data_IF_072223160521
#
_entry.id   IF_072223160521
#
_cell.length_a   1.000
_cell.length_b   1.000
_cell.length_c   1.000
_cell.angle_alpha   90.00
_cell.angle_beta   90.00
_cell.angle_gamma   90.00
#
_symmetry.space_group_name_H-M   'P 1'
#
loop_
_entity.id
_entity.type
_entity.pdbx_description
1 polymer ?
#
# COMPACT_ATOMS: atom_id res chain seq x y z
N UNK A 1 -11.71 -16.91 -12.49
CA UNK A 1 -11.99 -15.81 -11.75
C UNK A 1 -10.96 -15.84 -10.26
N UNK A 2 -9.95 -14.91 -10.92
CA UNK A 2 -9.31 -15.34 -9.72
C UNK A 2 -9.45 -13.99 -8.55
N UNK A 3 -9.72 -14.70 -7.38
CA UNK A 3 -9.76 -13.79 -5.95
C UNK A 3 -8.40 -12.62 -6.06
N UNK A 4 -8.90 -11.67 -5.74
CA UNK A 4 -7.39 -10.52 -5.17
C UNK A 4 -6.85 -10.68 -4.68
N UNK A 5 -7.00 -11.81 -3.02
CA UNK A 5 -6.16 -12.40 -2.89
C UNK A 5 -5.40 -13.57 -3.40
N UNK A 6 -5.63 -14.30 -4.32
CA UNK A 6 -4.77 -14.93 -5.39
C UNK A 6 -3.34 -14.26 -6.13
N UNK A 7 -4.18 -13.29 -6.59
CA UNK A 7 -3.13 -12.15 -7.20
C UNK A 7 -2.20 -10.96 -5.89
N UNK A 8 -2.67 -11.17 -4.62
CA UNK A 8 -1.78 -10.80 -3.62
C UNK A 8 -0.80 -11.94 -3.58
N UNK A 9 -1.37 -12.73 -3.36
CA UNK A 9 -0.47 -14.27 -2.98
C UNK A 9 0.86 -14.71 -4.06
N UNK A 10 0.27 -14.34 -5.48
CA UNK A 10 1.12 -14.71 -6.45
C UNK A 10 2.42 -13.86 -6.27
N UNK A 11 2.14 -12.40 -5.86
CA UNK A 11 3.21 -11.34 -5.60
C UNK A 11 4.21 -11.85 -4.69
N UNK A 12 3.68 -12.17 -3.65
CA UNK A 12 4.11 -12.38 -2.30
C UNK A 12 5.26 -13.32 -2.86
N UNK A 13 4.95 -14.66 -3.21
CA UNK A 13 5.54 -15.94 -3.42
C UNK A 13 6.95 -15.36 -4.49
N UNK A 14 6.37 -14.46 -5.55
CA UNK A 14 7.29 -13.88 -6.73
C UNK A 14 8.50 -13.11 -5.79
N UNK A 15 7.83 -12.16 -5.02
CA UNK A 15 9.10 -11.31 -3.97
C UNK A 15 9.69 -11.95 -3.39
N UNK A 16 8.98 -13.42 -2.67
CA UNK A 16 9.84 -13.92 -1.58
C UNK A 16 10.99 -14.75 -2.63
N UNK A 17 10.39 -15.14 -3.66
CA UNK A 17 11.64 -15.98 -4.52
C UNK A 17 12.70 -15.07 -5.12
N UNK A 18 12.62 -13.83 -5.21
CA UNK A 18 13.66 -12.59 -5.07
C UNK A 18 14.11 -12.46 -4.25
N UNK A 19 14.22 -12.96 -2.97
CA UNK A 19 14.88 -12.78 -1.66
C UNK A 19 14.12 -11.96 -0.69
N UNK A 20 13.05 -11.55 -0.86
CA UNK A 20 12.62 -10.07 -0.72
C UNK A 20 11.85 -10.66 0.90
N UNK A 21 11.74 -10.14 2.25
CA UNK A 21 10.72 -10.34 3.25
C UNK A 21 9.58 -9.63 3.17
N UNK A 22 8.39 -10.47 3.01
CA UNK A 22 7.10 -10.00 2.70
C UNK A 22 6.12 -10.65 3.89
N UNK A 23 5.23 -10.09 4.34
CA UNK A 23 4.03 -10.15 5.00
C UNK A 23 3.31 -9.75 4.71
N UNK A 24 1.95 -10.98 4.90
CA UNK A 24 0.77 -10.32 3.68
C UNK A 24 -0.63 -10.34 4.79
N UNK A 25 -1.01 -9.51 5.29
CA UNK A 25 -2.20 -9.32 6.09
C UNK A 25 -3.36 -10.25 5.50
N UNK A 26 -3.59 -11.57 6.01
CA UNK A 26 -4.83 -12.00 6.36
C UNK A 26 -4.48 -13.56 5.29
N UNK A 27 -3.38 -13.67 5.12
CA UNK A 27 -2.74 -15.22 4.99
C UNK A 27 -3.03 -16.20 5.92
N UNK A 28 -2.82 -17.27 5.37
CA UNK A 28 -2.95 -18.71 6.39
C UNK A 28 -2.49 -18.29 7.76
N UNK A 29 -0.75 -17.96 7.29
CA UNK A 29 -0.30 -17.74 8.73
C UNK A 29 0.04 -16.29 9.10
N UNK A 30 -1.23 -15.30 9.05
CA UNK A 30 -1.70 -14.58 9.42
C UNK A 30 -2.16 -14.21 11.26
N UNK A 31 -1.47 -13.93 12.22
CA UNK A 31 -2.14 -13.91 13.48
C UNK A 31 -3.20 -12.28 13.76
N UNK A 32 -4.00 -12.32 14.07
CA UNK A 32 -4.53 -11.74 14.49
C UNK A 32 -4.05 -10.20 15.06
N UNK A 33 -4.03 -8.98 15.06
CA UNK A 33 -3.11 -7.81 15.82
C UNK A 33 -3.75 -7.24 15.96
N UNK A 34 -3.99 -6.53 17.17
CA UNK A 34 -4.27 -5.16 18.22
C UNK A 34 -4.34 -3.82 16.69
N UNK A 35 -3.56 -3.75 16.52
CA UNK A 35 -2.87 -2.43 15.53
C UNK A 35 -2.10 -2.80 14.37
N UNK A 36 -2.53 -2.60 12.78
CA UNK A 36 -1.38 -2.61 12.34
C UNK A 36 -0.57 -1.62 11.90
N UNK A 37 -0.21 -0.55 12.25
CA UNK A 37 0.46 0.89 12.47
C UNK A 37 1.78 0.24 12.96
N UNK A 38 1.82 -0.38 13.79
CA UNK A 38 3.59 -0.72 13.78
C UNK A 38 4.04 -2.48 12.86
N UNK A 39 3.17 -2.63 12.23
CA UNK A 39 3.70 -3.22 11.30
C UNK A 39 4.13 -2.76 10.09
N UNK A 40 3.06 -1.31 9.77
CA UNK A 40 2.94 -0.58 8.27
C UNK A 40 4.49 -0.50 8.97
N UNK A 41 5.03 0.70 9.84
CA UNK A 41 6.01 1.58 10.07
C UNK A 41 7.27 1.17 10.28
N UNK A 42 7.35 -0.72 10.11
CA UNK A 42 8.44 -1.33 10.18
C UNK A 42 8.41 -1.65 8.80
N UNK A 43 7.88 -1.67 7.41
CA UNK A 43 8.04 -2.28 6.24
C UNK A 43 8.54 -0.95 5.67
N UNK A 44 9.66 -1.11 4.51
CA UNK A 44 9.99 -0.40 3.34
C UNK A 44 8.76 0.27 2.60
N UNK A 45 7.79 -0.40 2.29
CA UNK A 45 6.55 -0.02 1.94
C UNK A 45 5.16 -1.23 1.69
N UNK A 46 4.11 -0.47 1.35
CA UNK A 46 2.78 -1.40 1.46
C UNK A 46 2.08 -1.37 0.51
N UNK A 47 1.70 -2.60 0.19
CA UNK A 47 0.92 -2.34 -0.86
C UNK A 47 -0.68 -2.71 -0.29
N UNK A 48 -1.83 -1.71 -0.58
CA UNK A 48 -3.03 -1.69 0.10
C UNK A 48 -4.27 -1.97 -1.08
N UNK A 49 -5.40 -1.71 -0.62
CA UNK A 49 -6.19 -1.98 -1.77
C UNK A 49 -7.32 -0.91 -0.92
N UNK A 50 -7.43 -0.13 0.17
CA UNK A 50 -8.19 0.22 0.81
C UNK A 50 -8.32 1.49 1.72
N UNK A 51 -8.91 2.26 2.17
CA UNK A 51 -8.55 3.35 2.96
C UNK A 51 -7.87 3.09 4.60
N UNK A 52 -8.30 2.37 5.01
CA UNK A 52 -7.86 2.29 6.48
C UNK A 52 -6.32 2.20 5.86
N UNK A 53 -5.94 1.32 4.98
CA UNK A 53 -4.41 0.59 4.86
C UNK A 53 -3.22 1.86 4.45
N UNK A 54 -4.49 2.92 3.50
CA UNK A 54 -3.68 3.89 3.46
C UNK A 54 -3.49 4.88 4.96
N UNK A 55 -4.60 4.71 5.61
CA UNK A 55 -4.30 6.16 7.18
C UNK A 55 -3.16 5.15 7.41
N UNK A 56 -3.10 3.77 7.77
CA UNK A 56 -2.10 3.37 8.38
C UNK A 56 -1.07 3.25 7.88
N UNK A 57 -0.50 3.52 6.75
CA UNK A 57 0.74 4.07 6.14
C UNK A 57 0.86 5.69 6.26
N UNK A 58 0.05 6.03 6.01
CA UNK A 58 0.18 7.72 6.56
C UNK A 58 1.06 8.15 7.65
N UNK A 59 0.10 7.30 8.59
CA UNK A 59 0.57 7.46 9.79
C UNK A 59 1.63 7.15 10.07
N UNK A 60 2.15 5.72 9.97
CA UNK A 60 3.26 5.11 9.65
C UNK A 60 4.17 5.83 8.65
N UNK A 61 4.31 6.89 7.92
CA UNK A 61 5.27 7.39 7.52
C UNK A 61 5.66 6.08 6.67
N UNK A 62 4.77 5.21 5.86
CA UNK A 62 5.27 4.47 5.35
C UNK A 62 5.03 4.43 3.87
N UNK A 63 5.36 4.55 2.80
CA UNK A 63 5.30 4.62 1.10
C UNK A 63 4.13 3.61 1.06
N UNK A 64 2.65 3.68 0.82
CA UNK A 64 1.79 2.81 -0.04
C UNK A 64 1.39 3.59 -1.54
N UNK A 65 1.56 1.82 -2.25
CA UNK A 65 1.34 1.45 -3.03
C UNK A 65 -0.13 1.27 -3.07
N UNK A 66 -1.28 1.74 -3.88
CA UNK A 66 -2.64 1.83 -3.80
C UNK A 66 -2.80 0.72 -5.00
N UNK A 67 -3.33 -0.31 -4.89
CA UNK A 67 -3.71 -0.99 -6.43
C UNK A 67 -5.52 -1.34 -5.48
N UNK A 68 -5.87 -0.52 -6.52
CA UNK A 68 -7.65 -0.69 -6.64
C UNK A 68 -8.23 -1.80 -7.19
N UNK A 69 -9.60 -2.60 -7.32
CA UNK A 69 -9.96 -3.89 -6.92
C UNK A 69 -11.67 -3.62 -7.12
N UNK A 70 -12.34 -2.16 -6.38
CA UNK A 70 -13.44 -2.40 -6.17
C UNK A 70 -13.76 -0.51 -7.18
N UNK A 71 -14.78 -0.54 -7.21
CA UNK A 71 -15.25 0.83 -8.02
C UNK A 71 -15.06 2.02 -6.86
N UNK A 72 -15.54 1.87 -5.52
CA UNK A 72 -15.21 2.80 -4.76
C UNK A 72 -13.54 2.97 -4.45
N UNK A 73 -12.56 2.74 -4.60
CA UNK A 73 -11.06 2.06 -4.42
C UNK A 73 -10.76 3.16 -5.87
N UNK A 74 -11.33 2.91 -7.10
CA UNK A 74 -10.82 4.01 -8.35
C UNK A 74 -11.19 5.35 -7.96
N UNK A 75 -12.41 5.98 -6.69
CA UNK A 75 -12.29 7.31 -6.64
C UNK A 75 -11.36 7.81 -5.71
N UNK A 76 -10.58 6.80 -4.66
CA UNK A 76 -9.59 7.12 -4.15
C UNK A 76 -8.34 7.18 -4.57
N UNK A 77 -8.48 6.28 -5.38
CA UNK A 77 -7.12 6.33 -6.40
C UNK A 77 -6.86 7.63 -7.33
N UNK A 78 -8.00 7.82 -8.11
CA UNK A 78 -8.22 9.34 -8.69
C UNK A 78 -7.91 10.42 -7.86
N UNK A 79 -8.06 10.30 -6.46
CA UNK A 79 -7.78 11.64 -5.22
C UNK A 79 -6.23 11.80 -5.34
N UNK A 80 -6.02 10.30 -5.02
CA UNK A 80 -4.27 10.95 -4.65
C UNK A 80 -3.48 10.93 -5.83
N UNK A 81 -3.90 10.60 -7.26
CA UNK A 81 -3.05 10.72 -8.45
C UNK A 81 -3.52 12.63 -8.74
N UNK A 82 -4.59 13.19 -8.54
CA UNK A 82 -4.96 13.95 -8.78
C UNK A 82 -4.01 14.44 -7.99
N UNK A 83 -3.94 15.00 -6.54
CA UNK A 83 -3.35 15.55 -5.55
C UNK A 83 -1.93 15.23 -5.38
N UNK A 84 -1.06 14.36 -6.21
CA UNK A 84 -0.05 13.97 -5.69
C UNK A 84 0.65 14.19 -4.08
N UNK A 85 -0.01 13.26 -3.84
CA UNK A 85 0.25 13.00 -2.54
C UNK A 85 1.39 12.18 -2.39
N UNK A 86 2.61 12.85 -1.24
CA UNK A 86 3.84 12.46 -1.66
C UNK A 86 4.02 10.86 -0.77
N UNK A 87 4.61 10.00 -1.25
CA UNK A 87 4.37 8.43 -0.62
C UNK A 87 3.04 7.82 -0.68
N UNK A 88 2.45 7.91 -1.68
CA UNK A 88 1.49 7.36 -2.21
C UNK A 88 1.36 7.47 -3.74
N UNK A 89 1.26 6.13 -4.22
CA UNK A 89 0.91 5.45 -5.48
C UNK A 89 0.15 4.67 -5.60
N UNK A 90 -0.30 5.20 -7.25
CA UNK A 90 -2.01 4.18 -7.95
C UNK A 90 -1.39 3.40 -8.64
N UNK A 91 -1.38 1.84 -8.58
CA UNK A 91 -1.08 1.21 -9.87
C UNK A 91 -2.26 0.44 -10.09
N UNK A 92 -2.16 -0.10 -11.35
CA UNK A 92 -3.80 -0.18 -11.86
C UNK A 92 -3.50 -2.16 -12.28
N UNK A 93 -2.16 -2.70 -12.35
CA UNK A 93 -2.45 -4.43 -12.34
C UNK A 93 -1.31 -4.67 -11.66
N UNK A 94 -1.04 -6.17 -11.54
CA UNK A 94 0.07 -6.55 -10.73
C UNK A 94 1.40 -6.61 -11.09
N UNK A 95 1.22 -6.71 -12.40
CA UNK A 95 2.99 -6.25 -12.69
C UNK A 95 3.12 -4.76 -12.49
N UNK A 96 2.75 -4.03 -12.29
CA UNK A 96 3.08 -2.54 -11.81
C UNK A 96 3.63 -2.11 -10.80
N UNK A 97 2.28 -2.80 -9.65
CA UNK A 97 2.72 -3.23 -8.54
C UNK A 97 4.22 -3.66 -8.00
N UNK A 98 4.32 -4.49 -8.55
CA UNK A 98 5.34 -5.40 -8.56
C UNK A 98 6.90 -4.53 -8.98
N UNK A 99 6.33 -3.91 -9.84
CA UNK A 99 7.55 -2.94 -10.57
C UNK A 99 8.22 -1.44 -9.29
N UNK A 100 6.60 -1.13 -9.23
CA UNK A 100 6.81 -0.13 -7.96
C UNK A 100 7.28 -0.28 -6.80
N UNK A 101 6.60 -1.71 -6.05
CA UNK A 101 7.34 -2.49 -4.90
C UNK A 101 9.02 -2.81 -5.29
N UNK A 102 9.63 -3.23 -6.03
CA UNK A 102 10.71 -3.41 -6.11
C UNK A 102 11.80 -1.74 -6.47
N UNK A 103 11.48 -1.27 -7.41
CA UNK A 103 11.47 0.21 -7.31
C UNK A 103 12.20 0.92 -6.23
N UNK A 104 11.05 0.83 -5.05
CA UNK A 104 11.11 0.91 -3.55
C UNK A 104 11.91 0.47 -2.74
N UNK A 105 12.43 -0.67 -2.89
CA UNK A 105 12.87 -1.60 -2.10
C UNK A 105 14.53 -1.42 -2.73
N UNK A 106 14.56 -1.29 -3.85
CA UNK A 106 15.94 -1.12 -4.41
C UNK A 106 16.66 0.17 -4.42
N UNK A 107 16.06 1.21 -5.20
CA UNK A 107 16.51 2.83 -4.98
C UNK A 107 16.53 3.38 -3.65
N UNK A 108 14.31 4.05 -3.69
CA UNK A 108 14.28 4.26 -2.35
C UNK A 108 13.04 5.07 -2.76
N UNK A 109 12.30 4.15 -1.59
CA UNK A 109 10.78 5.25 -1.45
C UNK A 109 10.73 6.29 -1.07
N UNK A 110 9.71 7.29 -1.74
CA UNK A 110 9.19 8.53 -1.21
C UNK A 110 8.57 8.37 0.30
N UNK A 111 9.39 8.34 1.15
CA UNK A 111 9.38 8.05 2.79
C UNK A 111 8.31 9.51 2.83
N UNK A 112 6.93 9.31 3.19
CA UNK A 112 6.53 10.25 3.66
C UNK A 112 6.87 11.17 5.20
N UNK A 113 6.85 12.74 5.51
CA UNK A 113 7.29 13.18 6.66
C UNK A 113 6.05 13.58 6.63
N UNK A 114 5.03 13.12 7.58
CA UNK A 114 4.01 13.90 7.92
C UNK A 114 4.06 13.92 9.73
N UNK A 115 3.43 15.03 9.68
CA UNK A 115 3.60 15.21 11.80
C UNK A 115 2.61 14.19 12.25
N UNK A 116 1.47 13.83 11.86
CA UNK A 116 0.40 13.39 12.41
C UNK A 116 -0.47 12.24 11.68
N UNK A 117 -0.05 12.42 9.98
CA UNK A 117 -0.73 11.85 8.78
C UNK A 117 -2.36 12.49 8.48
N UNK A 118 -2.76 13.57 9.69
CA UNK A 118 -4.27 13.57 9.48
C UNK A 118 -4.66 14.64 8.09
N UNK A 119 -3.41 15.48 7.75
CA UNK A 119 -4.08 16.71 6.93
C UNK A 119 -4.04 15.84 5.68
N UNK A 120 -2.86 15.02 5.31
CA UNK A 120 -2.54 14.21 4.56
C UNK A 120 -3.94 12.87 3.94
N UNK A 121 -3.97 12.52 4.71
CA UNK A 121 -5.37 11.72 4.40
C UNK A 121 -6.84 12.45 4.54
N UNK A 122 -6.86 13.53 5.31
CA UNK A 122 -8.08 14.40 5.06
C UNK A 122 -7.75 14.71 3.04
N UNK A 123 -6.91 14.87 2.74
CA UNK A 123 -6.60 15.21 1.29
C UNK A 123 -6.98 14.05 0.40
N UNK A 124 -7.09 13.15 0.92
CA UNK A 124 -7.50 11.79 0.33
C UNK A 124 -8.90 11.35 0.27
N UNK A 125 -9.71 11.37 1.22
CA UNK A 125 -10.73 11.46 1.74
C UNK A 125 -11.67 12.69 1.36
N UNK A 126 -11.71 14.18 1.30
CA UNK A 126 -12.36 15.31 1.18
C UNK A 126 -12.38 15.47 -0.77
N UNK A 127 -12.95 14.57 -1.56
CA UNK A 127 -12.49 14.79 -3.04
C UNK A 127 -13.39 16.10 -3.57
N UNK A 128 -12.99 16.76 -3.42
CA UNK A 128 -13.82 17.85 -4.14
C UNK A 128 -13.35 17.97 -5.85
#
# INVERSE_FOLDING_TARGET
METYGEEFQEMREKLEAEGYSTEMVGADDWETEACMTPKTSAAKCTVCTGFSSIADSVVGSTHCIMYPHLFLQDGIARGIEQRDIRGLETVYSSEEALESIRNCLENSCDEPEYENGAEAFVDIVEGE
#
